data_IF_592012426580
#
_entry.id   IF_592012426580
#
_cell.length_a   1.000
_cell.length_b   1.000
_cell.length_c   1.000
_cell.angle_alpha   90.00
_cell.angle_beta   90.00
_cell.angle_gamma   90.00
#
_symmetry.space_group_name_H-M   'P 1'
#
loop_
_entity.id
_entity.type
_entity.pdbx_description
1 polymer ?
#
# COMPACT_ATOMS: atom_id res chain seq x y z
N UNK A 1 -45.92 22.90 4.72
CA UNK A 1 -45.29 24.30 4.80
C UNK A 1 -44.70 24.41 6.07
N UNK A 2 -43.23 23.78 6.15
CA UNK A 2 -42.93 23.71 7.02
C UNK A 2 -41.59 25.43 6.93
N UNK A 3 -42.12 26.29 8.08
CA UNK A 3 -41.43 27.53 8.12
C UNK A 3 -39.98 26.92 9.35
N UNK A 4 -38.51 27.62 8.60
CA UNK A 4 -37.47 27.40 9.01
C UNK A 4 -36.81 26.90 10.08
N UNK A 5 -35.96 26.58 10.85
CA UNK A 5 -34.47 27.43 11.13
C UNK A 5 -34.01 25.95 12.01
N UNK A 6 -32.69 26.19 11.16
CA UNK A 6 -31.30 25.03 12.11
C UNK A 6 -30.14 26.16 11.39
N UNK A 7 -29.48 26.79 12.67
CA UNK A 7 -28.42 27.25 13.25
C UNK A 7 -27.86 26.73 12.76
N UNK A 8 -25.84 26.55 12.48
CA UNK A 8 -24.81 25.99 12.43
C UNK A 8 -24.08 25.83 11.09
N UNK A 9 -23.12 26.33 10.84
CA UNK A 9 -21.79 26.21 10.11
C UNK A 9 -21.21 25.45 10.60
N UNK A 10 -21.37 24.19 9.40
CA UNK A 10 -20.16 23.00 9.62
C UNK A 10 -18.35 23.71 9.58
N UNK A 11 -17.73 23.48 9.94
CA UNK A 11 -16.24 23.68 10.22
C UNK A 11 -15.66 23.44 8.96
N UNK A 12 -14.54 24.11 8.53
CA UNK A 12 -13.45 23.40 7.54
C UNK A 12 -12.77 22.15 7.41
N UNK A 13 -13.63 21.29 7.19
CA UNK A 13 -13.24 20.18 7.48
C UNK A 13 -13.87 19.48 6.59
N UNK A 14 -12.83 18.10 5.64
CA UNK A 14 -13.39 16.79 5.24
C UNK A 14 -14.43 16.79 3.92
N UNK A 15 -14.00 17.53 2.78
CA UNK A 15 -14.48 16.80 1.35
C UNK A 15 -13.94 15.42 1.76
N UNK A 16 -14.97 14.31 1.60
CA UNK A 16 -14.77 13.21 1.31
C UNK A 16 -14.34 13.31 -0.33
N UNK A 17 -13.59 12.56 -0.66
CA UNK A 17 -13.07 12.77 -1.90
C UNK A 17 -13.05 11.48 -2.26
N UNK A 18 -14.24 11.15 -2.87
CA UNK A 18 -14.89 10.10 -3.63
C UNK A 18 -14.43 10.45 -5.60
N UNK A 19 -13.50 10.16 -5.80
CA UNK A 19 -12.78 10.06 -6.69
C UNK A 19 -12.31 9.58 -7.63
N UNK A 20 -13.20 9.35 -8.65
CA UNK A 20 -12.34 8.06 -10.08
C UNK A 20 -10.50 8.68 -9.99
N UNK A 21 -9.67 7.90 -10.22
CA UNK A 21 -8.56 7.69 -10.35
C UNK A 21 -8.13 7.53 -11.55
N UNK A 22 -7.96 7.82 -12.61
CA UNK A 22 -6.81 7.03 -14.16
C UNK A 22 -5.28 7.35 -13.92
N UNK A 23 -4.88 5.86 -14.32
CA UNK A 23 -3.22 5.79 -14.64
C UNK A 23 -3.50 6.01 -16.20
N UNK A 24 -2.57 6.87 -16.36
CA UNK A 24 -2.24 7.79 -17.65
C UNK A 24 -0.56 7.00 -17.88
N UNK A 25 -0.40 6.23 -18.52
CA UNK A 25 1.41 5.60 -18.34
C UNK A 25 1.73 5.07 -19.94
N UNK A 26 0.49 5.58 -21.18
CA UNK A 26 0.43 5.00 -22.35
C UNK A 26 -0.13 6.12 -22.97
N UNK A 27 0.21 6.38 -24.58
CA UNK A 27 -0.50 7.28 -24.76
C UNK A 27 -2.17 6.86 -25.62
N UNK A 28 -2.18 5.70 -25.69
CA UNK A 28 -3.62 5.24 -25.46
C UNK A 28 -4.33 5.98 -24.34
N UNK A 29 -3.99 5.77 -23.42
CA UNK A 29 -4.33 6.01 -22.31
C UNK A 29 -4.77 7.53 -22.18
N UNK A 30 -3.40 8.56 -22.31
CA UNK A 30 -3.51 10.12 -22.19
C UNK A 30 -4.50 10.37 -23.57
N UNK A 31 -4.63 9.47 -24.38
CA UNK A 31 -5.81 10.64 -25.48
C UNK A 31 -7.53 9.88 -24.73
N UNK A 32 -8.03 8.39 -23.98
CA UNK A 32 -8.74 8.28 -23.48
C UNK A 32 -8.83 9.27 -22.34
N UNK A 33 -8.18 9.92 -21.73
CA UNK A 33 -8.14 11.02 -20.73
C UNK A 33 -8.42 11.97 -21.07
N UNK A 34 -7.84 12.75 -22.38
CA UNK A 34 -8.08 14.14 -22.87
C UNK A 34 -9.75 13.80 -23.45
N UNK A 35 -9.98 12.87 -23.92
CA UNK A 35 -11.97 12.26 -24.14
C UNK A 35 -12.18 12.48 -23.02
N UNK A 36 -12.28 11.91 -21.59
CA UNK A 36 -12.78 11.83 -20.84
C UNK A 36 -13.17 13.54 -20.38
N UNK A 37 -12.07 14.33 -20.17
CA UNK A 37 -11.75 15.74 -19.86
C UNK A 37 -12.72 16.78 -20.74
N UNK A 38 -12.70 16.36 -21.77
CA UNK A 38 -13.23 17.34 -22.59
C UNK A 38 -14.98 17.08 -22.70
N UNK A 39 -15.32 15.75 -22.86
CA UNK A 39 -16.40 15.54 -22.34
C UNK A 39 -17.38 16.16 -20.62
N UNK A 40 -16.21 16.17 -19.96
CA UNK A 40 -17.19 16.77 -18.79
C UNK A 40 -17.52 18.29 -18.72
N UNK A 41 -16.08 18.87 -19.18
CA UNK A 41 -15.99 20.22 -19.61
C UNK A 41 -17.62 20.47 -20.42
N UNK A 42 -18.29 20.16 -21.03
CA UNK A 42 -19.36 20.40 -21.65
C UNK A 42 -20.67 20.37 -20.33
N UNK A 43 -20.22 19.44 -19.01
CA UNK A 43 -21.52 19.43 -18.04
C UNK A 43 -21.71 20.52 -17.17
N UNK A 44 -21.05 22.09 -17.60
CA UNK A 44 -21.09 23.24 -16.73
C UNK A 44 -20.42 23.04 -15.78
N UNK A 45 -20.33 22.18 -15.09
CA UNK A 45 -19.74 21.61 -13.93
C UNK A 45 -17.79 21.67 -13.38
N UNK A 46 -17.98 22.56 -12.52
CA UNK A 46 -16.78 22.92 -12.07
C UNK A 46 -15.47 21.25 -11.93
N UNK A 47 -15.03 20.86 -12.13
CA UNK A 47 -13.93 19.46 -11.98
C UNK A 47 -12.61 19.93 -11.35
N UNK A 48 -11.80 19.58 -10.85
CA UNK A 48 -10.93 19.89 -9.90
C UNK A 48 -10.10 18.30 -10.32
N UNK A 49 -9.02 18.55 -10.96
CA UNK A 49 -7.73 17.37 -11.64
C UNK A 49 -6.57 17.91 -10.62
N UNK A 50 -5.99 16.70 -10.35
CA UNK A 50 -4.66 16.40 -9.18
C UNK A 50 -3.91 15.69 -10.36
N UNK A 51 -2.40 16.14 -10.66
CA UNK A 51 -1.36 15.39 -11.10
C UNK A 51 -0.30 14.84 -10.06
N UNK A 52 -1.07 13.29 -9.83
CA UNK A 52 0.20 12.95 -8.79
C UNK A 52 0.86 11.95 -9.92
N UNK A 53 2.36 12.67 -9.04
CA UNK A 53 3.81 11.98 -10.07
C UNK A 53 4.13 10.53 -9.26
N UNK A 54 3.75 9.46 -9.98
CA UNK A 54 3.73 8.21 -9.36
C UNK A 54 5.25 7.85 -8.73
N UNK A 55 5.29 7.99 -7.66
CA UNK A 55 6.41 6.88 -6.96
C UNK A 55 5.98 5.92 -6.24
N UNK A 56 6.80 4.84 -7.17
CA UNK A 56 6.05 3.49 -7.04
C UNK A 56 4.79 3.41 -7.59
N UNK A 57 4.19 2.26 -8.47
CA UNK A 57 2.93 2.14 -8.75
C UNK A 57 1.80 1.48 -7.69
N UNK A 58 0.36 2.25 -7.37
CA UNK A 58 -0.26 2.35 -6.39
C UNK A 58 -0.71 0.92 -6.16
N UNK A 59 -0.68 0.06 -7.47
CA UNK A 59 -0.80 -1.69 -7.13
C UNK A 59 0.53 -2.40 -6.49
N UNK A 60 1.71 -1.73 -6.82
CA UNK A 60 2.96 -2.32 -6.09
C UNK A 60 3.28 -2.03 -4.36
N UNK A 61 2.97 -0.98 -4.03
CA UNK A 61 2.39 -0.86 -2.60
C UNK A 61 1.17 -1.40 -2.06
N UNK A 62 0.31 -1.21 -2.84
CA UNK A 62 -0.68 -2.31 -2.21
C UNK A 62 -0.69 -3.89 -1.95
N UNK A 63 0.45 -4.36 -2.77
CA UNK A 63 0.69 -6.27 -3.16
C UNK A 63 1.72 -6.14 -2.19
N UNK A 64 2.51 -5.28 -1.72
CA UNK A 64 3.54 -5.18 -0.50
C UNK A 64 2.68 -5.04 0.51
N UNK A 65 2.30 -4.37 0.93
CA UNK A 65 0.80 -4.70 2.01
C UNK A 65 -0.19 -6.23 2.11
N UNK A 66 -0.34 -6.42 1.21
CA UNK A 66 -0.80 -7.62 0.90
C UNK A 66 -0.05 -8.69 1.18
N UNK A 67 1.76 -8.30 1.04
CA UNK A 67 2.22 -9.75 1.46
C UNK A 67 2.79 -9.37 2.69
N UNK A 68 2.73 -8.63 3.31
CA UNK A 68 3.53 -8.46 4.68
C UNK A 68 2.35 -9.04 5.42
N UNK A 69 0.61 -8.66 5.34
CA UNK A 69 -0.39 -9.63 5.86
C UNK A 69 -0.15 -11.21 5.73
N UNK A 70 0.09 -11.10 4.15
CA UNK A 70 0.27 -12.71 4.46
C UNK A 70 1.60 -13.28 5.23
N UNK A 71 2.56 -12.88 5.25
CA UNK A 71 3.19 -13.46 5.86
C UNK A 71 3.29 -13.35 7.20
N UNK A 72 2.65 -12.59 8.19
CA UNK A 72 1.82 -12.00 9.53
C UNK A 72 1.25 -13.23 9.67
N UNK A 73 -0.14 -13.69 8.87
CA UNK A 73 -0.55 -14.78 8.96
C UNK A 73 -0.32 -15.73 8.57
N UNK A 74 0.09 -16.15 7.91
CA UNK A 74 1.10 -17.72 7.84
C UNK A 74 1.83 -17.48 8.97
N UNK A 75 2.70 -17.05 9.52
CA UNK A 75 3.77 -16.93 10.81
C UNK A 75 3.06 -17.03 12.37
N UNK A 76 1.67 -16.68 12.17
CA UNK A 76 0.65 -16.38 13.39
C UNK A 76 0.10 -17.87 13.33
N UNK A 77 -0.14 -18.57 11.94
CA UNK A 77 -0.89 -19.48 11.70
C UNK A 77 0.03 -21.15 12.22
N UNK A 78 1.23 -20.84 12.09
CA UNK A 78 2.59 -21.72 11.97
C UNK A 78 3.12 -21.83 13.96
N UNK A 79 2.44 -20.90 14.54
CA UNK A 79 2.45 -20.68 15.90
C UNK A 79 3.46 -19.84 16.32
N UNK A 80 4.29 -18.59 15.31
CA UNK A 80 5.49 -17.95 15.67
C UNK A 80 4.29 -16.27 15.83
N UNK A 81 5.19 -15.96 17.13
CA UNK A 81 5.17 -14.86 17.57
C UNK A 81 6.06 -13.93 17.72
N UNK A 82 6.06 -12.41 18.29
CA UNK A 82 7.01 -11.81 18.81
C UNK A 82 6.84 -11.87 20.42
N UNK A 83 8.28 -12.55 20.98
CA UNK A 83 8.33 -12.10 22.92
C UNK A 83 7.78 -11.12 23.30
N UNK A 84 7.23 -11.01 23.90
CA UNK A 84 6.18 -9.47 24.88
C UNK A 84 7.81 -8.89 25.55
N UNK A 85 8.13 -7.67 26.20
CA UNK A 85 9.47 -7.08 26.01
C UNK A 85 9.24 -7.46 28.14
N UNK A 86 8.06 -7.87 28.36
CA UNK A 86 8.51 -8.13 29.81
C UNK A 86 8.23 -9.39 30.36
N UNK A 87 7.45 -10.49 29.14
CA UNK A 87 7.80 -11.83 29.70
C UNK A 87 7.66 -12.55 28.33
N UNK A 88 8.99 -13.58 28.05
CA UNK A 88 8.93 -14.23 26.52
C UNK A 88 8.23 -15.34 26.63
N UNK A 89 7.11 -15.43 27.91
CA UNK A 89 6.29 -16.25 27.81
C UNK A 89 5.25 -15.86 26.90
N UNK A 90 4.65 -14.70 26.76
CA UNK A 90 3.62 -13.88 25.87
C UNK A 90 4.07 -13.97 24.46
N UNK A 91 3.47 -14.52 23.86
CA UNK A 91 3.75 -14.56 22.38
C UNK A 91 3.03 -13.63 21.79
N UNK A 92 3.02 -12.26 20.97
CA UNK A 92 2.20 -11.25 20.71
C UNK A 92 2.57 -11.91 19.43
N UNK A 93 1.29 -12.14 18.50
CA UNK A 93 0.59 -12.33 16.92
C UNK A 93 1.70 -10.77 16.41
N UNK A 94 2.21 -11.66 14.87
CA UNK A 94 3.04 -10.39 14.04
C UNK A 94 1.27 -9.72 13.26
N UNK A 95 1.93 -8.61 13.59
CA UNK A 95 1.05 -7.63 12.63
C UNK A 95 1.44 -7.42 11.21
N UNK A 96 0.58 -6.88 10.24
CA UNK A 96 1.21 -6.12 8.98
C UNK A 96 2.55 -5.50 9.22
N UNK A 97 2.30 -4.52 9.87
CA UNK A 97 3.30 -3.25 10.48
C UNK A 97 4.74 -4.18 11.42
N UNK A 98 4.42 -5.11 11.91
CA UNK A 98 5.62 -5.88 12.76
C UNK A 98 6.33 -6.40 11.93
N UNK A 99 5.34 -7.29 10.35
CA UNK A 99 6.49 -7.67 9.74
C UNK A 99 7.27 -6.70 8.71
N UNK A 100 6.64 -5.65 8.45
CA UNK A 100 7.29 -4.20 7.88
C UNK A 100 8.22 -3.95 8.56
N UNK A 101 8.38 -3.37 9.41
CA UNK A 101 8.69 -2.68 10.55
C UNK A 101 10.05 -3.50 11.02
N UNK A 102 10.09 -5.27 11.47
CA UNK A 102 10.66 -6.16 12.16
C UNK A 102 11.73 -7.02 10.75
N UNK A 103 10.99 -7.32 9.82
CA UNK A 103 11.84 -7.78 8.59
C UNK A 103 12.17 -6.99 7.48
N UNK A 104 10.98 -6.05 7.38
CA UNK A 104 11.25 -5.73 5.66
C UNK A 104 12.08 -4.17 5.74
N UNK A 105 12.14 -3.28 6.27
CA UNK A 105 12.26 -2.03 6.61
C UNK A 105 14.21 -2.62 6.99
N UNK A 106 14.89 -3.27 8.27
CA UNK A 106 16.21 -3.99 8.51
C UNK A 106 16.44 -4.66 7.02
N UNK A 107 16.04 -5.34 6.27
CA UNK A 107 16.54 -5.78 5.36
C UNK A 107 16.92 -4.49 4.20
N UNK A 108 16.24 -3.76 3.55
CA UNK A 108 16.01 -2.81 2.74
C UNK A 108 17.02 -1.97 2.96
N UNK A 109 17.22 -1.77 4.58
CA UNK A 109 18.28 -0.75 4.99
C UNK A 109 20.25 -1.73 4.45
N UNK A 110 20.38 -2.92 4.68
CA UNK A 110 21.11 -3.43 4.75
C UNK A 110 21.47 -3.28 3.16
N UNK A 111 20.58 -3.95 1.93
CA UNK A 111 20.56 -4.58 0.94
C UNK A 111 20.64 -2.99 0.10
N UNK A 112 20.57 -1.79 0.31
CA UNK A 112 19.88 -0.62 -0.40
C UNK A 112 20.54 1.09 0.51
N UNK A 113 20.81 0.53 1.75
CA UNK A 113 20.30 2.28 2.57
C UNK A 113 19.50 2.83 2.72
N UNK A 114 18.88 2.37 2.29
CA UNK A 114 16.65 3.53 2.49
C UNK A 114 16.21 2.62 3.59
N UNK A 115 15.67 3.37 4.63
CA UNK A 115 14.71 3.61 5.88
C UNK A 115 12.83 3.21 5.09
N UNK A 116 12.71 3.29 3.74
CA UNK A 116 11.73 3.18 3.62
C UNK A 116 11.03 2.44 2.34
N UNK A 117 10.00 2.09 2.16
CA UNK A 117 9.52 1.33 1.25
C UNK A 117 9.39 2.18 -0.17
N UNK A 118 9.02 3.75 0.62
CA UNK A 118 8.75 4.37 -1.09
C UNK A 118 9.75 4.90 -1.51
N UNK A 119 10.93 4.85 -1.07
CA UNK A 119 12.44 5.16 -1.65
C UNK A 119 13.09 4.28 -2.62
N UNK A 120 12.37 2.66 -2.69
CA UNK A 120 13.07 1.45 -3.46
C UNK A 120 11.95 1.95 -4.74
N UNK A 121 12.66 1.51 -5.82
CA UNK A 121 12.59 1.61 -7.09
C UNK A 121 12.01 -0.59 -7.54
N UNK A 122 11.71 -0.02 -8.37
CA UNK A 122 10.91 -1.39 -9.18
C UNK A 122 11.84 -3.10 -8.52
N UNK A 123 12.86 -2.84 -9.15
CA UNK A 123 14.06 -4.26 -9.02
C UNK A 123 14.30 -3.83 -7.73
N UNK A 124 14.69 -3.10 -6.76
CA UNK A 124 14.96 -2.86 -5.24
C UNK A 124 13.75 -4.05 -4.38
N UNK A 125 12.74 -3.46 -5.26
CA UNK A 125 11.19 -4.12 -4.32
C UNK A 125 11.70 -5.76 -4.63
N UNK A 126 11.79 -5.79 -5.29
CA UNK A 126 11.36 -7.66 -6.09
C UNK A 126 12.73 -8.24 -5.36
N UNK A 127 14.12 -7.64 -5.00
CA UNK A 127 15.00 -8.46 -4.54
C UNK A 127 15.01 -8.43 -2.98
N UNK A 128 14.37 -7.23 -2.32
CA UNK A 128 14.20 -7.27 -1.64
C UNK A 128 13.05 -8.63 -0.81
N UNK A 129 12.25 -8.09 -1.16
CA UNK A 129 10.94 -9.32 -0.85
C UNK A 129 11.14 -10.92 -1.08
N UNK A 130 11.87 -11.18 -2.51
CA UNK A 130 12.45 -12.83 -2.97
C UNK A 130 13.20 -12.82 -1.20
N UNK A 131 13.89 -11.96 -1.08
CA UNK A 131 14.83 -12.13 0.11
C UNK A 131 14.34 -12.86 1.36
N UNK A 132 13.22 -11.55 1.42
CA UNK A 132 12.66 -11.89 3.19
C UNK A 132 12.00 -12.41 3.03
N UNK A 133 11.47 -13.49 1.89
CA UNK A 133 10.19 -14.56 2.15
C UNK A 133 11.39 -15.78 2.27
N UNK A 134 12.12 -16.06 1.61
CA UNK A 134 13.17 -16.68 1.45
C UNK A 134 13.85 -17.27 2.88
N UNK A 135 14.42 -16.18 3.51
CA UNK A 135 14.93 -16.04 5.40
C UNK A 135 13.15 -16.43 5.68
N UNK A 136 12.21 -16.41 5.41
CA UNK A 136 11.22 -16.16 6.58
C UNK A 136 11.23 -18.13 6.19
N UNK A 137 10.72 -18.93 5.06
CA UNK A 137 11.02 -20.10 4.78
C UNK A 137 12.08 -20.91 5.25
N UNK A 138 12.91 -20.40 5.75
CA UNK A 138 14.90 -21.00 5.83
C UNK A 138 14.74 -20.82 7.51
N UNK A 139 14.49 -19.81 8.16
CA UNK A 139 13.63 -19.85 9.85
C UNK A 139 12.67 -20.02 10.15
N UNK A 140 11.69 -20.51 9.73
CA UNK A 140 10.47 -20.42 10.08
C UNK A 140 9.89 -22.18 9.38
N UNK A 141 9.94 -22.01 8.16
CA UNK A 141 9.59 -23.80 7.28
C UNK A 141 8.37 -23.22 6.71
N UNK A 142 7.90 -22.20 6.96
CA UNK A 142 6.35 -21.28 6.66
C UNK A 142 6.96 -20.89 4.63
N UNK A 143 6.06 -21.31 4.13
CA UNK A 143 6.50 -21.28 2.51
C UNK A 143 5.11 -20.18 2.05
N UNK A 144 5.72 -19.21 1.78
CA UNK A 144 4.12 -17.97 1.30
C UNK A 144 4.55 -17.87 -0.60
N UNK A 145 3.74 -18.20 -0.63
CA UNK A 145 3.52 -18.29 -2.65
C UNK A 145 3.99 -16.23 -2.76
N UNK A 146 4.17 -16.20 -3.61
CA UNK A 146 4.44 -14.46 -3.83
C UNK A 146 2.92 -14.51 -4.26
N UNK A 147 2.51 -12.74 -4.01
CA UNK A 147 1.19 -12.74 -5.13
C UNK A 147 1.17 -12.11 -6.09
N UNK A 148 0.64 -13.01 -7.33
CA UNK A 148 0.69 -13.13 -8.59
C UNK A 148 0.41 -11.33 -8.82
N UNK A 149 0.11 -10.35 -8.57
CA UNK A 149 0.17 -9.23 -8.88
C UNK A 149 2.11 -8.50 -8.76
N UNK A 150 2.68 -9.08 -8.00
CA UNK A 150 4.19 -8.75 -8.28
C UNK A 150 4.85 -9.67 -8.86
N UNK A 151 4.52 -10.79 -9.61
CA UNK A 151 5.00 -11.47 -9.95
C UNK A 151 5.63 -10.99 -11.41
N UNK A 152 4.93 -9.94 -12.40
CA UNK A 152 4.80 -9.20 -13.15
C UNK A 152 5.17 -7.55 -13.42
N UNK A 153 5.95 -6.99 -12.47
CA UNK A 153 6.28 -5.76 -12.45
C UNK A 153 7.52 -5.53 -12.97
#
# INVERSE_FOLDING_TARGET
MWHGVSNGLPDRGEFLMEGESWVVDSQDKAKMFCQFVMEQAKEETPRIYQIKYGNRSNKQSNALHLMFREVANALNDAGFGQPHPFNLDIQIPYTEEAVKTLFFQPIIKAMFDKTSTRKLDTKELSEASNYMLNAVAENSGVVIDFPHSLRNL
#
